data_IF_955982612586
#
_entry.id   IF_955982612586
#
_cell.length_a   1.000
_cell.length_b   1.000
_cell.length_c   1.000
_cell.angle_alpha   90.00
_cell.angle_beta   90.00
_cell.angle_gamma   90.00
#
_symmetry.space_group_name_H-M   'P 1'
#
loop_
_entity.id
_entity.type
_entity.pdbx_description
1 polymer ?
#
# COMPACT_ATOMS: atom_id res chain seq x y z
N UNK A 1 -1.38 -13.18 16.91
CA UNK A 1 -2.74 -12.73 17.41
C UNK A 1 -2.37 -10.99 17.31
N UNK A 2 -1.22 -10.27 17.17
CA UNK A 2 -1.29 -8.65 17.27
C UNK A 2 -1.21 -8.11 16.07
N UNK A 3 -1.08 -8.84 14.73
CA UNK A 3 -1.64 -8.23 13.15
C UNK A 3 -2.65 -8.20 13.31
N UNK A 4 -3.61 -8.42 13.84
CA UNK A 4 -5.34 -8.57 13.89
C UNK A 4 -5.09 -6.96 14.61
N UNK A 5 -4.93 -6.56 16.14
CA UNK A 5 -5.23 -5.36 16.32
C UNK A 5 -4.67 -4.23 15.82
N UNK A 6 -3.74 -4.29 15.19
CA UNK A 6 -3.04 -2.98 14.31
C UNK A 6 -3.93 -2.72 12.94
N UNK A 7 -4.67 -3.54 12.51
CA UNK A 7 -5.90 -3.33 10.74
C UNK A 7 -6.81 -2.92 11.07
N UNK A 8 -7.83 -2.74 13.09
CA UNK A 8 -8.64 -2.24 13.55
C UNK A 8 -8.69 -0.86 13.11
N UNK A 9 -7.62 0.65 13.60
CA UNK A 9 -7.01 1.73 13.22
C UNK A 9 -6.79 2.00 12.09
N UNK A 10 -7.12 1.22 11.06
CA UNK A 10 -6.94 1.95 9.99
C UNK A 10 -8.34 2.44 9.23
N UNK A 11 -8.01 3.74 8.58
CA UNK A 11 -9.51 4.94 7.96
C UNK A 11 -9.87 3.37 7.00
N UNK A 12 -10.63 4.15 5.94
CA UNK A 12 -11.66 3.32 5.12
C UNK A 12 -11.07 3.66 4.19
N UNK A 13 -9.86 5.18 3.67
CA UNK A 13 -9.08 5.33 3.02
C UNK A 13 -7.67 4.70 2.74
N UNK A 14 -7.13 4.12 4.19
CA UNK A 14 -5.99 3.12 4.41
C UNK A 14 -6.37 1.61 3.58
N UNK A 15 -7.64 1.16 3.73
CA UNK A 15 -8.21 0.29 3.56
C UNK A 15 -8.31 0.26 2.03
N UNK A 16 -8.71 0.65 1.26
CA UNK A 16 -8.86 1.04 0.24
C UNK A 16 -7.49 1.24 -0.61
N UNK A 17 -6.71 1.63 -0.29
CA UNK A 17 -4.91 2.32 -0.36
C UNK A 17 -4.58 0.75 -0.43
N UNK A 18 -4.68 -0.25 0.08
CA UNK A 18 -4.24 -1.64 0.62
C UNK A 18 -4.77 -2.03 -0.45
N UNK A 19 -6.44 -2.10 -0.40
CA UNK A 19 -6.50 -3.46 -1.71
C UNK A 19 -6.65 -2.85 -2.98
N UNK A 20 -6.07 -1.59 -3.35
CA UNK A 20 -5.61 -1.14 -4.66
C UNK A 20 -3.61 -1.99 -5.04
N UNK A 21 -3.28 -2.05 -3.66
CA UNK A 21 -1.94 -2.59 -3.48
C UNK A 21 -2.05 -3.64 -3.85
N UNK A 22 -2.80 -4.41 -3.03
CA UNK A 22 -2.52 -6.29 -3.01
C UNK A 22 -3.26 -6.72 -4.57
N UNK A 23 -4.07 -5.16 -4.92
CA UNK A 23 -4.93 -6.02 -6.57
C UNK A 23 -6.41 -6.59 -6.08
N UNK A 24 -6.77 -6.46 -5.07
CA UNK A 24 -8.35 -7.00 -4.67
C UNK A 24 -9.52 -5.97 -5.24
N UNK A 25 -9.01 -4.91 -6.16
CA UNK A 25 -9.98 -4.34 -6.53
C UNK A 25 -9.58 -4.21 -8.30
N UNK A 26 -10.97 -4.50 -8.81
CA UNK A 26 -11.31 -4.20 -9.90
C UNK A 26 -10.74 -3.04 -10.98
N UNK A 27 -10.28 -3.21 -11.96
CA UNK A 27 -9.60 -2.18 -12.58
C UNK A 27 -9.85 -1.86 -13.93
N UNK A 28 -10.74 -1.29 -14.18
CA UNK A 28 -11.56 -1.22 -15.79
C UNK A 28 -10.46 -0.89 -16.65
N UNK A 29 -9.96 -1.49 -18.01
CA UNK A 29 -9.18 -0.89 -18.68
C UNK A 29 -10.12 -0.86 -20.01
N UNK A 30 -10.38 -0.17 -20.87
CA UNK A 30 -10.91 -0.14 -22.11
C UNK A 30 -10.01 -0.15 -23.20
N UNK A 31 -10.18 -1.07 -24.42
CA UNK A 31 -9.17 -1.52 -25.01
C UNK A 31 -9.51 -0.37 -26.16
N UNK A 32 -8.91 -0.69 -27.20
CA UNK A 32 -9.07 0.41 -28.88
C UNK A 32 -10.37 0.40 -29.56
N UNK A 33 -10.87 -0.67 -29.17
CA UNK A 33 -12.30 -1.25 -29.71
C UNK A 33 -13.67 -0.81 -28.55
N UNK A 34 -12.90 0.03 -27.46
CA UNK A 34 -13.81 0.78 -26.70
C UNK A 34 -14.66 -0.48 -25.44
N UNK A 35 -14.16 -1.77 -25.96
CA UNK A 35 -14.43 -2.73 -24.79
C UNK A 35 -13.66 -2.39 -23.31
N UNK A 36 -14.92 -2.47 -21.98
CA UNK A 36 -14.39 -2.80 -20.98
C UNK A 36 -13.63 -4.22 -21.02
N UNK A 37 -12.29 -4.20 -19.94
CA UNK A 37 -11.85 -5.38 -19.28
C UNK A 37 -11.63 -4.98 -17.99
N UNK A 38 -11.75 -6.02 -17.22
CA UNK A 38 -11.69 -6.36 -15.42
C UNK A 38 -10.47 -6.26 -15.79
N UNK A 39 -9.24 -5.96 -15.21
CA UNK A 39 -7.91 -6.08 -15.10
C UNK A 39 -7.21 -5.88 -13.34
N UNK A 40 -6.23 -6.13 -13.37
CA UNK A 40 -5.50 -6.21 -12.40
C UNK A 40 -4.87 -4.54 -12.42
N UNK A 41 -5.12 -3.87 -11.21
CA UNK A 41 -4.71 -2.56 -10.94
C UNK A 41 -3.32 -2.38 -11.55
N UNK A 42 -2.74 -1.57 -12.68
CA UNK A 42 -1.55 -1.49 -12.98
C UNK A 42 0.00 -1.51 -11.93
N UNK A 43 0.62 -1.85 -11.70
CA UNK A 43 2.01 -2.38 -11.25
C UNK A 43 2.69 -1.02 -10.91
N UNK A 44 2.12 0.38 -11.77
CA UNK A 44 2.48 1.57 -11.09
C UNK A 44 1.43 2.21 -10.18
N UNK A 45 0.49 1.97 -10.40
CA UNK A 45 -0.89 2.31 -9.46
C UNK A 45 -0.89 1.46 -7.88
N UNK A 46 -0.17 0.74 -8.18
CA UNK A 46 -0.06 -0.35 -6.99
C UNK A 46 0.91 0.22 -6.27
N UNK A 47 2.20 0.89 -6.90
CA UNK A 47 3.28 0.93 -5.86
C UNK A 47 2.75 2.10 -5.36
N UNK A 48 2.55 3.29 -6.72
CA UNK A 48 1.63 4.53 -5.92
C UNK A 48 0.73 4.38 -4.68
N UNK A 49 0.04 3.31 -4.79
CA UNK A 49 -0.80 3.24 -3.25
C UNK A 49 -0.34 3.00 -2.04
N UNK A 50 0.92 1.82 -2.33
CA UNK A 50 1.85 1.96 -1.03
C UNK A 50 2.51 2.89 -1.11
N UNK A 51 3.27 3.98 -1.77
CA UNK A 51 3.70 5.38 -1.55
C UNK A 51 2.85 6.20 -0.67
N UNK A 52 1.42 5.93 -0.86
CA UNK A 52 0.48 6.81 -0.18
C UNK A 52 0.50 6.15 1.51
N UNK A 53 0.31 5.27 1.41
CA UNK A 53 0.35 4.57 3.12
C UNK A 53 1.33 4.42 3.40
N UNK A 54 2.50 4.40 3.29
CA UNK A 54 3.69 4.83 3.76
C UNK A 54 3.71 6.49 4.17
N UNK A 55 3.78 7.07 3.60
CA UNK A 55 3.94 8.73 3.64
C UNK A 55 2.75 8.99 4.46
N UNK A 56 1.30 8.29 4.65
CA UNK A 56 0.28 8.45 5.38
C UNK A 56 0.66 8.07 6.91
N UNK A 57 1.53 7.16 7.19
CA UNK A 57 1.97 6.46 8.75
C UNK A 57 3.21 7.11 8.84
N UNK A 58 3.84 7.86 8.22
CA UNK A 58 5.10 8.39 8.68
C UNK A 58 4.46 10.06 8.91
N UNK A 59 3.43 10.26 8.73
CA UNK A 59 2.71 11.29 9.16
C UNK A 59 2.00 11.43 10.40
N UNK A 60 1.36 10.31 10.24
CA UNK A 60 0.89 10.02 11.82
C UNK A 60 1.29 9.18 13.30
N UNK A 61 2.69 9.25 13.18
CA UNK A 61 3.83 9.14 14.11
C UNK A 61 4.48 7.79 13.73
N UNK A 62 5.67 8.37 14.34
CA UNK A 62 7.06 7.68 14.99
C UNK A 62 7.74 7.73 14.02
N UNK A 63 8.91 8.54 14.07
CA UNK A 63 10.48 8.21 14.02
C UNK A 63 10.97 7.17 13.31
N UNK A 64 10.60 6.77 12.36
CA UNK A 64 11.34 5.64 11.84
C UNK A 64 11.81 4.88 12.41
N UNK A 65 12.49 3.47 12.88
CA UNK A 65 13.51 3.14 13.26
C UNK A 65 14.51 3.24 12.82
N UNK A 66 15.13 3.87 13.14
CA UNK A 66 16.80 4.08 12.46
C UNK A 66 17.40 2.96 12.42
N UNK A 67 17.71 2.04 11.72
CA UNK A 67 18.66 0.81 11.38
C UNK A 67 19.75 1.83 11.41
N UNK A 68 20.58 1.33 12.96
CA UNK A 68 22.35 1.50 12.59
C UNK A 68 22.86 0.24 12.78
N UNK A 69 23.71 0.24 11.45
CA UNK A 69 24.47 -0.47 11.53
C UNK A 69 25.70 -0.87 12.82
N UNK A 70 25.40 -1.07 13.14
CA UNK A 70 26.90 -1.29 14.82
C UNK A 70 28.00 -2.37 14.04
N UNK A 71 28.85 -1.67 13.10
CA UNK A 71 30.35 -2.44 12.71
C UNK A 71 30.74 -1.83 13.77
N UNK A 72 30.66 -3.16 14.60
CA UNK A 72 32.20 -3.31 16.14
C UNK A 72 31.62 -4.48 16.25
N UNK A 73 32.54 -5.86 15.34
CA UNK A 73 33.02 -6.95 15.98
C UNK A 73 34.42 -7.16 16.01
N UNK A 74 35.01 -7.05 17.28
CA UNK A 74 36.57 -7.17 17.94
C UNK A 74 36.93 -8.44 17.19
#
# INVERSE_FOLDING_TARGET
MDEVKELEEWTEIEKRLLAVADGEVVWPVYGKDGQRQDQLPPPALRMHALELLLKHHEERGQAAPRVVLVDDIV
#
